data_IF_280561654287
#
_entry.id   IF_280561654287
#
_cell.length_a   1.000
_cell.length_b   1.000
_cell.length_c   1.000
_cell.angle_alpha   90.00
_cell.angle_beta   90.00
_cell.angle_gamma   90.00
#
_symmetry.space_group_name_H-M   'P 1'
#
loop_
_entity.id
_entity.type
_entity.pdbx_description
1 polymer ?
#
# COMPACT_ATOMS: atom_id res chain seq x y z
N UNK A 1 -6.85 -5.85 7.97
CA UNK A 1 -6.37 -5.56 6.88
C UNK A 1 -5.32 -4.14 6.42
N UNK A 2 -4.18 -4.34 6.89
CA UNK A 2 -3.13 -3.38 6.25
C UNK A 2 -3.37 -2.85 4.46
N UNK A 3 -2.51 -2.01 4.68
CA UNK A 3 -2.24 -1.56 3.60
C UNK A 3 -1.26 -2.72 2.36
N UNK A 4 -0.33 -2.96 2.80
CA UNK A 4 0.69 -3.99 2.41
C UNK A 4 0.04 -5.25 1.90
N UNK A 5 -0.96 -5.86 2.55
CA UNK A 5 -1.57 -7.19 2.56
C UNK A 5 -2.68 -6.70 1.31
N UNK A 6 -3.48 -5.43 1.43
CA UNK A 6 -4.65 -4.86 0.36
C UNK A 6 -4.05 -4.89 -1.06
N UNK A 7 -2.48 -4.30 -0.94
CA UNK A 7 -1.82 -3.75 -2.71
C UNK A 7 -1.17 -5.60 -2.71
N UNK A 8 -1.10 -5.74 -1.84
CA UNK A 8 -0.81 -7.66 -2.74
C UNK A 8 -1.68 -8.57 -2.86
N UNK A 9 -2.60 -8.43 -2.03
CA UNK A 9 -3.99 -9.20 -2.83
C UNK A 9 -4.73 -8.51 -3.61
N UNK A 10 -4.39 -7.13 -4.28
CA UNK A 10 -4.84 -6.23 -5.35
C UNK A 10 -4.04 -6.81 -6.75
N UNK A 11 -2.90 -6.59 -6.53
CA UNK A 11 -1.99 -6.92 -7.42
C UNK A 11 -2.04 -8.24 -7.94
N UNK A 12 -1.71 -9.29 -7.19
CA UNK A 12 -2.06 -10.86 -7.19
C UNK A 12 -3.13 -10.76 -8.13
N UNK A 13 -4.32 -10.56 -7.34
CA UNK A 13 -5.72 -10.38 -8.30
C UNK A 13 -5.62 -10.22 -9.93
N UNK A 14 -4.73 -9.18 -9.98
CA UNK A 14 -4.93 -9.00 -11.24
C UNK A 14 -3.76 -8.89 -12.05
N UNK A 15 -2.74 -9.83 -11.37
CA UNK A 15 -1.08 -10.17 -12.13
C UNK A 15 -0.69 -8.90 -12.39
N UNK A 16 -0.28 -7.93 -11.94
CA UNK A 16 0.81 -6.38 -11.60
C UNK A 16 1.41 -6.39 -11.21
N UNK A 17 2.36 -6.27 -11.57
CA UNK A 17 3.78 -5.67 -10.97
C UNK A 17 3.84 -4.46 -10.45
N UNK A 18 4.89 -4.44 -9.49
CA UNK A 18 5.09 -2.97 -9.18
C UNK A 18 5.73 -1.65 -9.82
N UNK A 19 5.91 -2.50 -11.06
CA UNK A 19 6.70 -1.52 -12.72
C UNK A 19 5.48 -1.21 -13.29
N UNK A 20 4.38 -2.10 -13.65
CA UNK A 20 3.01 -1.68 -13.88
C UNK A 20 1.97 -1.08 -13.34
N UNK A 21 1.94 -0.94 -12.26
CA UNK A 21 1.61 -0.31 -10.93
C UNK A 21 2.33 1.40 -11.21
N UNK A 22 3.26 1.20 -10.99
CA UNK A 22 3.73 2.61 -11.31
C UNK A 22 3.67 3.39 -12.51
N UNK A 23 3.49 2.77 -13.82
CA UNK A 23 3.00 3.24 -14.98
C UNK A 23 1.63 3.45 -15.13
N UNK A 24 1.08 3.14 -14.45
CA UNK A 24 -0.61 3.22 -14.28
C UNK A 24 -0.91 3.98 -13.28
N UNK A 25 -0.02 4.71 -11.95
CA UNK A 25 -0.39 5.55 -11.12
C UNK A 25 0.15 6.68 -11.48
N UNK A 26 1.48 6.75 -12.17
CA UNK A 26 2.59 7.90 -12.50
C UNK A 26 3.69 7.77 -10.90
N UNK A 27 3.31 7.44 -10.15
CA UNK A 27 3.92 6.93 -9.11
C UNK A 27 5.19 6.51 -9.01
N UNK A 28 6.68 6.77 -8.76
CA UNK A 28 7.87 6.20 -9.09
C UNK A 28 7.66 4.65 -8.37
N UNK A 29 8.50 3.88 -8.98
CA UNK A 29 8.40 2.29 -8.81
C UNK A 29 9.47 2.39 -7.63
N UNK A 30 10.34 2.87 -6.68
CA UNK A 30 10.93 2.40 -5.60
C UNK A 30 9.48 3.37 -4.67
N UNK A 31 8.66 3.61 -4.68
CA UNK A 31 7.64 3.94 -3.63
C UNK A 31 6.52 3.25 -3.77
N UNK A 32 6.11 2.66 -5.03
CA UNK A 32 5.35 1.35 -5.23
C UNK A 32 5.69 0.17 -4.56
N UNK A 33 7.20 0.30 -4.49
CA UNK A 33 8.07 -0.99 -3.80
C UNK A 33 7.57 -0.66 -2.02
N UNK A 34 8.06 0.44 -1.62
CA UNK A 34 7.79 0.98 -0.38
C UNK A 34 6.43 1.04 -0.37
N UNK A 35 5.36 0.82 -0.91
CA UNK A 35 3.77 0.78 0.03
C UNK A 35 3.87 -0.66 -0.06
N UNK A 36 3.76 -1.77 -1.16
CA UNK A 36 3.65 -2.76 -1.21
C UNK A 36 4.50 -3.48 0.76
N UNK A 37 5.81 -3.24 0.62
CA UNK A 37 6.50 -3.71 1.20
C UNK A 37 6.11 -2.98 3.23
N UNK A 38 6.19 -1.98 3.19
CA UNK A 38 5.85 -1.46 4.43
C UNK A 38 4.79 -0.12 4.58
N UNK A 39 4.11 -1.04 3.61
CA UNK A 39 2.45 0.04 3.64
C UNK A 39 2.28 1.47 4.17
N UNK A 40 1.92 1.69 5.26
CA UNK A 40 1.58 3.24 5.49
C UNK A 40 2.38 3.54 6.39
N UNK A 41 3.06 2.62 7.18
CA UNK A 41 3.54 2.67 8.69
C UNK A 41 5.24 3.07 8.29
N UNK A 42 5.98 2.43 7.16
CA UNK A 42 7.06 3.10 6.60
C UNK A 42 7.67 4.47 6.49
N UNK A 43 9.37 4.67 6.27
CA UNK A 43 9.38 5.42 6.26
C UNK A 43 9.31 6.59 5.25
N UNK A 44 8.56 6.07 4.08
CA UNK A 44 8.08 6.75 2.91
C UNK A 44 6.70 6.34 3.12
N UNK A 45 5.90 7.43 3.50
CA UNK A 45 4.14 7.13 3.48
C UNK A 45 3.84 7.61 2.31
N UNK A 46 2.62 7.11 2.53
CA UNK A 46 1.86 7.44 0.70
C UNK A 46 0.67 8.72 1.10
N UNK A 47 0.88 9.73 0.34
CA UNK A 47 -0.06 10.92 0.65
C UNK A 47 -1.49 9.98 0.35
N UNK A 48 -2.32 11.34 0.32
CA UNK A 48 -3.69 11.05 0.03
C UNK A 48 -4.31 11.19 -1.46
N UNK A 49 -3.38 12.03 -2.65
CA UNK A 49 -3.69 11.88 -3.55
C UNK A 49 -3.24 10.66 -4.49
N UNK A 50 -1.81 9.96 -3.66
CA UNK A 50 -1.21 8.46 -4.53
C UNK A 50 -1.88 7.51 -3.55
N UNK A 51 -3.02 7.60 -2.87
CA UNK A 51 -3.74 6.53 -2.11
C UNK A 51 -4.97 6.34 -3.07
N UNK A 52 -5.36 7.65 -3.83
CA UNK A 52 -6.35 7.74 -4.67
C UNK A 52 -6.38 7.28 -5.92
N UNK A 53 -4.92 7.24 -6.92
CA UNK A 53 -4.66 6.87 -7.45
C UNK A 53 -4.19 5.47 -7.48
N UNK A 54 -3.61 4.74 -6.87
CA UNK A 54 -3.69 3.78 -6.33
C UNK A 54 -5.26 2.60 -6.09
N UNK A 55 -6.14 3.31 -5.56
CA UNK A 55 -7.56 3.16 -5.64
C UNK A 55 -8.23 2.77 -6.98
N UNK A 56 -7.50 4.12 -7.83
CA UNK A 56 -8.43 3.46 -9.05
C UNK A 56 -7.29 2.70 -10.11
N UNK A 57 -6.33 2.96 -10.03
CA UNK A 57 -5.87 1.80 -10.21
C UNK A 57 -5.33 0.28 -10.57
N UNK A 58 -6.13 -0.10 -8.79
CA UNK A 58 -6.37 -1.57 -8.85
C UNK A 58 -7.72 -1.94 -8.69
N UNK A 59 -8.69 -0.16 -9.22
CA UNK A 59 -9.87 -0.59 -8.88
C UNK A 59 -10.34 -1.30 -7.42
N UNK A 60 -10.18 -0.95 -6.91
CA UNK A 60 -10.30 -0.91 -5.01
C UNK A 60 -11.54 0.61 -4.70
N UNK A 61 -12.29 0.15 -3.62
CA UNK A 61 -12.87 1.34 -3.24
C UNK A 61 -11.91 2.35 -2.31
N UNK A 62 -11.53 3.40 -3.16
CA UNK A 62 -10.80 4.48 -2.36
C UNK A 62 -11.18 4.51 -0.38
N UNK A 63 -12.07 4.56 -0.07
CA UNK A 63 -12.29 4.33 1.88
C UNK A 63 -11.88 3.00 2.49
N UNK A 64 -11.29 2.24 1.36
CA UNK A 64 -11.36 0.53 1.77
C UNK A 64 -9.09 0.69 2.09
N UNK A 65 -9.14 1.23 0.82
CA UNK A 65 -7.59 1.76 0.62
C UNK A 65 -7.18 2.93 1.48
N UNK A 66 -8.01 3.60 1.94
CA UNK A 66 -7.60 4.80 3.41
C UNK A 66 -8.02 4.28 4.62
N UNK A 67 -8.84 3.46 5.18
CA UNK A 67 -9.16 2.51 6.55
C UNK A 67 -7.76 1.72 6.19
N UNK A 68 -7.64 0.88 5.24
CA UNK A 68 -6.13 0.37 5.02
C UNK A 68 -4.79 1.18 5.66
N UNK A 69 -4.41 2.36 5.08
CA UNK A 69 -3.10 3.34 5.28
C UNK A 69 -3.64 3.89 6.77
N UNK A 70 -4.72 3.45 7.14
CA UNK A 70 -5.05 4.03 8.84
C UNK A 70 -4.99 3.71 9.87
N UNK A 71 -4.83 1.96 9.79
CA UNK A 71 -4.74 0.72 10.41
C UNK A 71 -3.23 0.86 10.92
N UNK A 72 -2.65 1.46 11.86
CA UNK A 72 -1.55 1.67 12.79
C UNK A 72 -1.45 0.40 13.80
N UNK A 73 -2.05 -0.87 13.35
CA UNK A 73 -2.40 -1.84 14.63
C UNK A 73 -0.97 -2.65 14.10
N UNK A 74 -0.06 -2.86 15.28
CA UNK A 74 -0.01 -4.03 15.58
C UNK A 74 1.58 -5.33 14.92
N UNK A 75 2.29 -4.55 15.29
CA UNK A 75 3.81 -5.38 15.19
C UNK A 75 4.85 -4.84 15.59
N UNK A 76 4.63 -3.51 16.63
CA UNK A 76 5.28 -2.61 17.20
C UNK A 76 5.72 -3.21 18.79
N UNK A 77 4.92 -4.52 19.05
CA UNK A 77 4.63 -5.27 20.06
C UNK A 77 5.41 -6.38 20.50
N UNK A 78 5.69 -7.21 19.54
CA UNK A 78 6.59 -7.88 19.49
C UNK A 78 8.07 -8.20 19.31
N UNK A 79 8.40 -7.24 20.30
CA UNK A 79 9.99 -6.57 20.40
C UNK A 79 10.97 -5.86 21.61
N UNK A 80 10.03 -6.18 22.49
CA UNK A 80 10.69 -5.80 23.77
C UNK A 80 10.21 -6.62 24.62
N UNK A 81 11.04 -7.81 25.05
CA UNK A 81 10.91 -8.87 25.74
C UNK A 81 12.35 -9.87 25.52
N UNK A 82 13.72 -8.59 26.48
CA UNK A 82 14.64 -9.43 27.04
C UNK A 82 15.60 -8.22 27.93
#
# INVERSE_FOLDING_TARGET
MDLTELLADAMRGQRLSAEALAYATGIRVPRIKAFVEDGAVGPIRPTAEELAELAQALSLPLPDVLAASQDRRTVAHAGHLV
#
